data_IF_101875099631
#
_entry.id   IF_101875099631
#
_cell.length_a   1.000
_cell.length_b   1.000
_cell.length_c   1.000
_cell.angle_alpha   90.00
_cell.angle_beta   90.00
_cell.angle_gamma   90.00
#
_symmetry.space_group_name_H-M   'P 1'
#
loop_
_entity.id
_entity.type
_entity.pdbx_description
1 polymer ?
#
# COMPACT_ATOMS: atom_id res chain seq x y z
N UNK A 1 9.71 8.61 11.89
CA UNK A 1 8.47 7.45 11.86
C UNK A 1 8.36 6.87 10.49
N UNK A 2 7.95 5.62 10.11
CA UNK A 2 7.73 5.16 8.87
C UNK A 2 6.66 5.56 8.64
N UNK A 3 7.13 6.12 7.36
CA UNK A 3 5.76 6.68 6.34
C UNK A 3 4.65 5.69 5.66
N UNK A 4 3.76 5.86 5.80
CA UNK A 4 3.06 4.24 5.44
C UNK A 4 2.20 4.70 4.73
N UNK A 5 1.93 3.99 3.06
CA UNK A 5 1.11 4.46 1.99
C UNK A 5 0.19 3.19 2.04
N UNK A 6 -1.49 3.60 2.11
CA UNK A 6 -2.27 1.95 1.83
C UNK A 6 -2.56 2.12 0.50
N UNK A 7 -2.75 0.62 0.27
CA UNK A 7 -3.44 0.51 -0.76
C UNK A 7 -4.18 -0.49 -1.09
N UNK A 8 -5.80 -0.56 -1.04
CA UNK A 8 -6.76 -1.09 -0.76
C UNK A 8 -8.14 -0.70 -1.63
N UNK A 9 -8.71 -1.87 -2.17
CA UNK A 9 -9.61 -0.55 -2.81
C UNK A 9 -10.95 -0.98 -2.15
N UNK A 10 -11.32 -1.75 -1.19
CA UNK A 10 -12.31 -2.29 -0.03
C UNK A 10 -12.37 -0.93 1.00
N UNK A 11 -13.35 -0.06 0.74
CA UNK A 11 -13.62 1.34 1.87
C UNK A 11 -13.39 0.68 3.29
N UNK A 12 -13.92 -0.51 3.54
CA UNK A 12 -14.33 -0.46 5.08
C UNK A 12 -12.32 -1.42 5.12
N UNK A 13 -11.91 -1.96 4.95
CA UNK A 13 -10.72 -2.14 4.96
C UNK A 13 -9.78 -1.61 4.53
N UNK A 14 -9.88 -0.91 4.33
CA UNK A 14 -8.69 0.89 3.98
C UNK A 14 -8.97 1.27 5.09
N UNK A 15 -9.76 1.83 5.44
CA UNK A 15 -10.42 2.18 6.87
C UNK A 15 -9.51 1.67 8.09
N UNK A 16 -10.07 0.35 8.21
CA UNK A 16 -9.24 -0.13 9.35
C UNK A 16 -7.54 -0.39 9.40
N UNK A 17 -7.25 -0.64 7.96
CA UNK A 17 -5.58 -0.28 8.32
C UNK A 17 -5.19 0.94 8.17
N UNK A 18 -6.10 2.20 7.85
CA UNK A 18 -5.45 3.52 8.28
C UNK A 18 -5.73 3.95 9.99
N UNK A 19 -6.77 3.20 10.55
CA UNK A 19 -6.70 3.15 11.93
C UNK A 19 -5.93 2.08 12.69
N UNK A 20 -5.13 0.99 12.30
CA UNK A 20 -4.09 0.75 12.75
C UNK A 20 -2.91 1.20 12.17
N UNK A 21 -2.22 1.96 11.74
CA UNK A 21 -1.00 2.82 11.35
C UNK A 21 -1.51 3.57 12.59
N UNK A 22 -2.59 4.26 12.05
CA UNK A 22 -2.10 5.80 12.87
C UNK A 22 -2.56 5.86 14.85
N UNK A 23 -2.88 4.49 14.80
CA UNK A 23 -2.24 3.93 16.54
C UNK A 23 -1.05 3.45 16.69
N UNK A 24 -0.33 3.02 15.56
CA UNK A 24 0.78 2.58 15.70
C UNK A 24 1.99 3.65 16.07
N UNK A 25 2.74 3.22 17.48
CA UNK A 25 3.59 4.30 17.87
C UNK A 25 4.90 5.13 16.71
N UNK A 26 5.15 3.62 15.88
CA UNK A 26 6.36 3.91 15.26
C UNK A 26 6.06 4.12 13.56
N UNK A 27 4.65 4.64 13.00
CA UNK A 27 4.36 4.68 11.93
C UNK A 27 2.94 5.83 11.73
N UNK A 28 3.74 5.97 10.69
CA UNK A 28 2.70 7.33 10.29
C UNK A 28 1.70 7.34 9.00
N UNK A 29 0.49 7.46 8.98
CA UNK A 29 -0.26 7.24 7.38
C UNK A 29 0.52 8.56 6.59
N UNK A 30 1.12 7.90 5.44
CA UNK A 30 1.64 9.19 4.58
C UNK A 30 0.33 9.23 3.25
N UNK A 31 -0.41 8.00 3.62
CA UNK A 31 -1.64 8.59 2.48
C UNK A 31 -2.39 7.00 2.13
N UNK A 32 -3.49 7.30 1.37
CA UNK A 32 -4.65 5.79 0.93
C UNK A 32 -5.15 5.78 0.30
N UNK A 33 -4.52 4.76 -0.70
CA UNK A 33 -5.38 5.22 -2.04
C UNK A 33 -6.38 4.13 -2.61
N UNK A 34 -7.42 3.77 -2.94
CA UNK A 34 -8.47 2.76 -3.40
C UNK A 34 -7.48 1.95 -5.06
N UNK A 35 -6.47 2.10 -5.38
CA UNK A 35 -6.07 1.82 -6.48
C UNK A 35 -4.74 1.72 -6.53
N UNK A 36 -4.36 0.14 -7.16
CA UNK A 36 -2.93 0.23 -7.33
C UNK A 36 -2.21 1.45 -8.07
N UNK A 37 -2.75 1.65 -9.53
CA UNK A 37 -2.16 2.39 -10.52
C UNK A 37 -1.79 3.52 -9.99
N UNK A 38 -2.29 4.45 -8.89
CA UNK A 38 -1.70 5.59 -8.59
C UNK A 38 -0.43 5.44 -7.43
N UNK A 39 0.01 4.16 -7.45
CA UNK A 39 0.68 3.98 -5.84
C UNK A 39 1.82 4.66 -6.22
N UNK A 40 2.40 4.79 -7.80
CA UNK A 40 3.52 4.89 -8.53
C UNK A 40 3.91 6.42 -7.78
N UNK A 41 2.83 6.89 -8.71
CA UNK A 41 2.54 8.63 -8.49
C UNK A 41 3.17 9.06 -7.18
N UNK A 42 2.78 8.20 -6.15
CA UNK A 42 2.58 8.97 -4.56
C UNK A 42 4.01 8.58 -4.01
N UNK A 43 4.63 7.40 -4.52
CA UNK A 43 5.75 7.15 -4.65
C UNK A 43 7.52 8.47 -4.89
N UNK A 44 6.55 8.61 -6.05
CA UNK A 44 7.19 9.90 -6.78
C UNK A 44 7.10 11.12 -5.83
N UNK A 45 6.11 11.58 -5.64
CA UNK A 45 6.39 12.74 -4.08
C UNK A 45 7.61 12.54 -2.87
N UNK A 46 7.77 11.14 -2.51
CA UNK A 46 8.90 11.26 -1.59
C UNK A 46 8.14 10.85 -0.70
N UNK A 47 8.93 10.93 0.23
CA UNK A 47 8.04 10.64 2.38
C UNK A 47 7.76 8.93 2.14
N UNK A 48 7.61 8.16 1.29
CA UNK A 48 7.01 6.85 1.59
C UNK A 48 8.33 5.76 1.45
N UNK A 49 7.69 5.33 3.36
CA UNK A 49 9.03 4.26 3.62
C UNK A 49 8.48 2.67 3.28
N UNK A 50 7.42 2.51 3.43
CA UNK A 50 6.44 1.16 3.46
C UNK A 50 5.18 1.41 2.89
N UNK A 51 5.25 0.10 2.03
CA UNK A 51 3.27 -0.05 1.26
C UNK A 51 2.81 -0.92 1.92
N UNK A 52 1.30 -1.13 2.22
CA UNK A 52 0.53 -1.87 2.30
C UNK A 52 0.09 -2.05 1.59
N UNK A 53 -0.08 -3.15 0.80
CA UNK A 53 -0.64 -3.11 -0.77
C UNK A 53 -1.64 -4.23 -0.46
N UNK A 54 -3.07 -4.53 -0.73
CA UNK A 54 -3.57 -5.42 -1.20
C UNK A 54 -4.11 -5.76 -2.35
N UNK A 55 -3.79 -7.04 -2.37
CA UNK A 55 -4.20 -7.43 -3.88
C UNK A 55 -5.47 -8.95 -3.40
N UNK A 56 -6.19 -8.25 -3.58
CA UNK A 56 -7.61 -8.90 -3.40
C UNK A 56 -8.01 -10.03 -4.24
N UNK A 57 -7.74 -10.26 -5.29
CA UNK A 57 -8.71 -10.94 -6.19
C UNK A 57 -7.73 -11.33 -6.63
N UNK A 58 -7.92 -12.94 -7.53
CA UNK A 58 -7.49 -13.82 -8.32
C UNK A 58 -6.97 -13.17 -9.81
N UNK A 59 -8.24 -12.08 -10.10
CA UNK A 59 -7.77 -11.46 -11.58
C UNK A 59 -7.29 -10.23 -10.99
N UNK A 60 -6.77 -9.76 -10.12
CA UNK A 60 -6.22 -8.15 -9.80
C UNK A 60 -4.96 -8.43 -10.29
N UNK A 61 -4.18 -8.34 -11.38
CA UNK A 61 -2.82 -8.36 -11.70
C UNK A 61 -2.34 -6.91 -11.27
N UNK A 62 -3.08 -5.73 -11.11
CA UNK A 62 -2.53 -4.68 -11.06
C UNK A 62 -2.01 -4.62 -9.68
N UNK A 63 -1.82 -4.95 -8.42
CA UNK A 63 -1.18 -5.01 -7.39
C UNK A 63 0.14 -5.23 -7.61
N UNK A 64 0.34 -6.32 -7.94
CA UNK A 64 1.53 -7.00 -8.24
C UNK A 64 2.59 -6.98 -9.17
N UNK A 65 1.85 -6.03 -10.35
CA UNK A 65 2.48 -5.15 -11.49
C UNK A 65 3.06 -4.02 -10.71
N UNK A 66 1.84 -3.26 -10.41
CA UNK A 66 2.64 -2.06 -9.61
C UNK A 66 3.83 -2.39 -8.10
N UNK A 67 3.65 -3.34 -7.88
CA UNK A 67 4.85 -3.47 -6.90
C UNK A 67 6.11 -3.88 -7.50
N UNK A 68 6.24 -4.35 -8.26
CA UNK A 68 7.18 -4.89 -8.99
C UNK A 68 7.81 -3.71 -9.83
N UNK A 69 6.97 -2.52 -10.46
CA UNK A 69 7.35 -1.02 -10.78
C UNK A 69 7.90 -0.51 -9.57
N UNK A 70 7.34 -0.10 -8.27
CA UNK A 70 7.57 0.39 -7.49
C UNK A 70 9.00 -0.07 -6.86
N UNK A 71 9.39 -1.38 -6.83
CA UNK A 71 10.28 -1.85 -6.66
C UNK A 71 11.32 -1.96 -7.28
N UNK A 72 11.52 -1.61 -8.53
CA UNK A 72 12.54 -1.46 -9.70
C UNK A 72 12.72 -0.05 -9.09
N UNK A 73 11.72 1.05 -9.83
CA UNK A 73 12.25 2.23 -9.12
C UNK A 73 12.61 2.82 -7.73
N UNK A 74 12.12 2.34 -6.71
CA UNK A 74 12.39 2.97 -5.35
C UNK A 74 12.93 1.65 -4.69
N UNK A 75 13.84 1.04 -4.48
CA UNK A 75 14.08 -0.13 -3.83
C UNK A 75 14.41 -0.11 -2.74
N UNK A 76 14.23 1.23 -1.96
CA UNK A 76 14.77 1.42 -0.60
C UNK A 76 12.77 1.42 0.24
N UNK A 77 11.86 1.34 -0.60
CA UNK A 77 10.80 1.32 -0.27
C UNK A 77 10.37 -0.48 0.02
N UNK A 78 9.74 -0.12 1.25
CA UNK A 78 9.04 -1.84 1.28
C UNK A 78 7.70 -1.98 1.39
N UNK A 79 7.72 -3.34 0.58
CA UNK A 79 6.36 -3.47 0.05
C UNK A 79 5.91 -4.58 1.14
N UNK A 80 4.70 -4.66 1.65
CA UNK A 80 4.16 -5.57 2.26
C UNK A 80 2.83 -6.05 1.41
N UNK A 81 2.82 -6.94 0.68
CA UNK A 81 1.50 -7.58 0.24
C UNK A 81 0.46 -8.21 0.81
N UNK A 82 -1.14 -7.82 0.94
CA UNK A 82 -2.12 -8.48 1.75
C UNK A 82 -2.84 -9.02 1.05
N UNK A 83 -3.10 -10.19 1.24
CA UNK A 83 -3.78 -10.91 0.20
C UNK A 83 -5.08 -11.33 1.18
N UNK A 84 -6.07 -10.76 0.96
CA UNK A 84 -7.56 -11.20 1.41
C UNK A 84 -8.28 -11.94 0.79
N UNK A 85 -7.85 -13.89 1.00
CA UNK A 85 -8.27 -14.51 0.41
C UNK A 85 -9.66 -15.01 1.47
N UNK A 86 -10.65 -14.87 0.92
CA UNK A 86 -11.95 -15.28 1.20
C UNK A 86 -12.29 -16.92 0.28
N UNK A 87 -12.49 -17.89 1.15
CA UNK A 87 -13.09 -19.00 0.72
C UNK A 87 -14.48 -18.98 0.63
#
# INVERSE_FOLDING_TARGET
MTQVLIVEDQKMIRESLENLVAQADNLSPAGSLSCAALAEQYCMRGNIDLILMDVCTENDESGFVAAEKIKKRFPSIKIIIITSMLD
#
